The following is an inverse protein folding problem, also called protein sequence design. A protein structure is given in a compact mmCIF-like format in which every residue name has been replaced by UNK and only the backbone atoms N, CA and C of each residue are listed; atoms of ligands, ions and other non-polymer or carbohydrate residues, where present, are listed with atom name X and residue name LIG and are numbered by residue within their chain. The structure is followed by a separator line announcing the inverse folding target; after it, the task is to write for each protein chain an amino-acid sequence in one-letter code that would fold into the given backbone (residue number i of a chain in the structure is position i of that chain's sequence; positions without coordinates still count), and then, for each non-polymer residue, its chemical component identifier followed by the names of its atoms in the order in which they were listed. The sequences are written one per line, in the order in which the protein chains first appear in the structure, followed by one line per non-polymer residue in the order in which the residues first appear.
data_IF_798887803730
#
_entry.id   IF_798887803730
#
_cell.length_a   1.000
_cell.length_b   1.000
_cell.length_c   1.000
_cell.angle_alpha   90.00
_cell.angle_beta   90.00
_cell.angle_gamma   90.00
#
_symmetry.space_group_name_H-M   'P 1'
#
loop_
_entity.id
_entity.type
_entity.pdbx_description
1 polymer ?
#
# COMPACT_ATOMS: atom_id res chain seq x y z
N UNK A 1 73.42 -8.92 -17.73
CA UNK A 1 71.73 -8.24 -18.17
C UNK A 1 71.64 -7.71 -16.88
N UNK A 2 71.14 -6.19 -16.75
CA UNK A 2 70.83 -5.76 -15.55
C UNK A 2 69.47 -5.18 -16.51
N UNK A 3 67.96 -5.23 -15.70
CA UNK A 3 66.71 -5.15 -15.99
C UNK A 3 66.43 -4.15 -15.04
N UNK A 4 65.98 -3.21 -15.21
CA UNK A 4 65.40 -1.62 -14.64
C UNK A 4 64.44 -2.12 -15.00
N UNK A 5 62.91 -2.16 -14.11
CA UNK A 5 61.72 -2.15 -13.91
C UNK A 5 61.26 -1.02 -13.51
N UNK A 6 60.67 -0.07 -14.32
CA UNK A 6 60.02 1.47 -14.14
C UNK A 6 58.85 0.47 -13.91
N UNK A 7 58.58 1.55 -12.18
CA UNK A 7 57.26 1.61 -11.95
C UNK A 7 56.53 3.01 -12.02
N UNK A 8 55.52 2.79 -12.85
CA UNK A 8 54.32 3.80 -13.39
C UNK A 8 53.41 4.39 -11.87
N UNK A 9 53.71 4.88 -10.91
CA UNK A 9 52.50 4.97 -10.51
C UNK A 9 50.90 6.44 -10.67
N UNK A 10 50.36 5.97 -11.26
CA UNK A 10 48.93 6.73 -11.91
C UNK A 10 48.62 6.79 -10.11
N UNK A 11 48.61 8.23 -10.35
CA UNK A 11 48.15 9.33 -9.84
C UNK A 11 46.09 9.50 -10.15
N UNK A 12 45.71 8.84 -9.72
CA UNK A 12 44.15 8.87 -9.73
C UNK A 12 43.94 9.80 -9.07
N UNK A 13 43.38 11.04 -9.72
CA UNK A 13 42.82 12.36 -8.25
C UNK A 13 41.04 11.80 -8.55
N UNK A 14 40.85 11.04 -7.89
CA UNK A 14 38.85 11.51 -7.66
C UNK A 14 38.88 13.11 -7.23
N UNK A 15 38.46 13.43 -7.99
CA UNK A 15 37.34 14.70 -7.33
C UNK A 15 36.61 14.07 -6.98
N UNK A 16 36.44 14.09 -5.58
CA UNK A 16 35.69 14.71 -4.46
C UNK A 16 34.37 15.60 -4.86
N UNK A 17 33.38 14.80 -5.60
CA UNK A 17 32.58 16.08 -5.95
C UNK A 17 31.65 15.86 -4.66
N UNK A 18 31.27 17.18 -4.02
CA UNK A 18 30.38 17.47 -2.62
C UNK A 18 29.24 16.88 -3.23
N UNK A 19 29.09 15.41 -2.84
CA UNK A 19 27.74 14.65 -2.70
C UNK A 19 27.04 15.81 -1.57
N UNK A 20 26.62 16.70 -1.90
CA UNK A 20 25.67 17.50 -0.90
C UNK A 20 24.97 16.94 -0.18
N UNK A 21 25.05 16.37 1.60
CA UNK A 21 24.29 15.24 1.99
C UNK A 21 23.05 15.59 2.00
N UNK A 22 22.23 14.98 1.16
CA UNK A 22 20.77 15.25 1.12
C UNK A 22 20.16 14.43 2.51
N UNK A 23 18.69 15.80 2.93
CA UNK A 23 18.56 15.11 4.04
C UNK A 23 17.84 13.47 3.85
N UNK A 24 17.84 12.94 5.00
CA UNK A 24 17.34 11.89 5.20
C UNK A 24 16.12 11.49 6.58
N UNK A 25 14.80 10.95 6.48
CA UNK A 25 13.96 10.69 7.48
C UNK A 25 14.78 9.88 7.93
N UNK A 26 14.85 9.55 9.55
CA UNK A 26 15.15 8.09 10.30
C UNK A 26 13.80 8.30 11.03
N UNK A 27 13.43 6.99 11.42
CA UNK A 27 12.11 6.44 11.93
C UNK A 27 12.85 5.80 13.18
N UNK A 28 11.53 5.41 14.64
CA UNK A 28 12.02 5.02 15.76
C UNK A 28 10.84 4.50 16.22
N UNK A 29 10.15 2.89 16.21
CA UNK A 29 8.84 2.57 16.71
C UNK A 29 8.87 2.42 18.37
N UNK A 30 8.48 2.95 19.18
CA UNK A 30 8.21 2.76 20.63
C UNK A 30 9.35 3.21 21.23
N UNK A 31 10.35 4.12 20.63
CA UNK A 31 11.49 3.96 21.45
C UNK A 31 12.69 3.60 20.74
N UNK A 32 12.26 2.56 20.32
CA UNK A 32 13.83 1.43 19.39
C UNK A 32 14.59 2.29 18.57
N UNK A 33 15.77 1.62 18.28
CA UNK A 33 16.69 2.24 17.20
C UNK A 33 16.37 3.29 16.43
N UNK A 34 17.16 4.04 15.87
CA UNK A 34 16.99 4.91 14.82
C UNK A 34 17.30 4.27 13.61
N UNK A 35 16.47 3.86 12.67
CA UNK A 35 16.51 3.29 11.41
C UNK A 35 16.48 3.78 10.25
N UNK A 36 17.25 4.17 8.96
CA UNK A 36 17.37 4.61 7.90
C UNK A 36 16.45 3.70 6.85
N UNK A 37 15.36 3.04 7.02
CA UNK A 37 14.73 2.41 5.84
C UNK A 37 13.63 3.28 5.44
N UNK A 38 13.57 3.06 3.91
CA UNK A 38 12.32 4.02 3.08
C UNK A 38 10.76 3.78 3.43
N UNK A 39 10.85 2.33 4.45
CA UNK A 39 9.87 2.59 4.79
C UNK A 39 9.60 1.63 6.11
N UNK A 40 8.44 1.68 6.81
CA UNK A 40 8.48 1.13 8.40
C UNK A 40 6.69 0.50 8.63
N UNK A 41 6.44 -0.48 9.08
CA UNK A 41 5.39 -1.31 9.56
C UNK A 41 4.47 -1.67 10.74
N UNK A 42 4.76 -0.34 11.64
CA UNK A 42 4.22 -0.16 12.42
C UNK A 42 2.95 -1.30 13.18
N UNK A 43 2.58 -1.48 13.92
CA UNK A 43 1.41 -1.74 15.01
C UNK A 43 0.55 -0.36 15.42
N UNK A 44 -0.81 -0.46 14.64
CA UNK A 44 -1.66 0.37 14.93
C UNK A 44 -1.70 1.03 16.96
N UNK A 45 -1.76 1.98 17.47
CA UNK A 45 -1.20 2.19 18.82
C UNK A 45 0.33 2.32 18.76
N UNK A 46 1.03 2.15 18.37
CA UNK A 46 2.76 2.04 18.48
C UNK A 46 3.14 3.50 17.89
N UNK A 47 3.80 3.67 18.87
CA UNK A 47 4.28 4.93 18.81
C UNK A 47 5.63 4.91 17.66
N UNK A 48 4.88 6.00 16.46
CA UNK A 48 6.30 6.52 15.55
C UNK A 48 7.23 7.33 15.66
N UNK A 49 8.46 7.72 15.74
CA UNK A 49 8.98 9.13 15.73
C UNK A 49 9.97 9.04 14.55
N UNK A 50 9.72 10.73 13.52
CA UNK A 50 10.22 10.59 12.61
C UNK A 50 11.68 11.83 12.91
N UNK A 51 12.80 11.70 12.17
CA UNK A 51 13.46 12.44 12.55
C UNK A 51 14.37 13.01 11.10
N UNK A 52 14.29 14.38 10.73
CA UNK A 52 15.26 14.89 10.34
C UNK A 52 16.32 14.50 10.46
N UNK A 53 17.49 14.48 9.16
CA UNK A 53 18.62 14.17 9.74
C UNK A 53 19.16 15.51 9.52
N UNK A 54 20.78 15.51 10.32
CA UNK A 54 21.27 16.90 11.01
C UNK A 54 21.76 17.55 9.59
N UNK A 55 20.97 18.89 9.60
CA UNK A 55 21.91 20.23 9.45
C UNK A 55 21.41 21.26 10.80
N UNK A 56 23.19 21.37 11.25
CA UNK A 56 23.00 21.88 13.31
C UNK A 56 22.15 23.08 13.25
N UNK A 57 21.88 23.95 11.92
CA UNK A 57 20.77 25.13 12.06
C UNK A 57 19.62 25.25 11.58
N UNK A 58 19.29 24.20 10.27
CA UNK A 58 18.46 24.36 9.54
C UNK A 58 16.97 24.39 10.07
N UNK A 59 16.28 25.08 9.47
CA UNK A 59 14.93 25.17 9.83
C UNK A 59 14.10 24.12 9.22
N UNK A 60 13.64 23.26 9.88
CA UNK A 60 12.61 21.83 8.99
C UNK A 60 11.22 22.20 8.83
N UNK A 61 10.88 21.86 7.65
CA UNK A 61 9.51 21.66 7.33
C UNK A 61 8.89 20.08 7.10
N UNK A 62 8.23 19.71 7.37
CA UNK A 62 7.68 18.17 7.47
C UNK A 62 6.36 18.48 6.25
N UNK A 63 5.85 17.42 5.59
CA UNK A 63 5.22 17.43 4.49
C UNK A 63 4.51 16.03 4.52
N UNK A 64 3.14 15.41 4.70
CA UNK A 64 2.54 14.23 3.95
C UNK A 64 2.24 14.73 2.97
N UNK A 65 2.27 13.19 1.44
CA UNK A 65 2.55 13.27 0.39
C UNK A 65 0.93 12.35 0.25
N UNK A 66 0.01 12.61 -0.03
CA UNK A 66 -1.08 11.16 -0.04
C UNK A 66 -1.46 11.67 -1.65
N UNK A 67 -1.88 10.68 -2.41
CA UNK A 67 -2.66 10.30 -3.74
C UNK A 67 -4.17 11.02 -3.28
N UNK A 68 -4.72 11.52 -4.30
CA UNK A 68 -6.30 11.17 -4.79
C UNK A 68 -7.17 10.16 -4.58
N UNK A 69 -7.13 10.16 -3.45
CA UNK A 69 -7.79 8.38 -3.75
C UNK A 69 -9.83 8.28 -3.21
N UNK A 70 -10.23 9.48 -4.23
CA UNK A 70 -11.78 9.67 -4.80
C UNK A 70 -11.47 9.26 -6.00
N UNK A 71 -10.02 9.28 -6.78
CA UNK A 71 -10.19 9.01 -8.51
C UNK A 71 -10.21 7.43 -8.90
N UNK A 72 -10.82 7.15 -9.83
CA UNK A 72 -10.33 5.91 -10.43
C UNK A 72 -9.20 5.70 -11.39
N UNK A 73 -8.05 5.28 -11.05
CA UNK A 73 -6.82 4.73 -12.39
C UNK A 73 -7.27 3.81 -12.42
N UNK A 74 -6.64 3.92 -13.79
CA UNK A 74 -6.53 2.40 -14.49
C UNK A 74 -5.26 2.71 -15.17
N UNK A 75 -3.95 1.49 -15.24
CA UNK A 75 -3.45 1.01 -16.38
C UNK A 75 -3.70 0.05 -18.06
N UNK A 76 -5.14 -0.29 -17.64
CA UNK A 76 -5.88 -1.41 -18.08
C UNK A 76 -7.56 -0.85 -18.56
N UNK A 77 -8.04 -0.75 -19.77
CA UNK A 77 -9.18 -0.68 -19.89
C UNK A 77 -9.78 -1.58 -19.01
N UNK A 78 -11.18 -1.14 -18.42
CA UNK A 78 -12.30 -1.37 -17.36
C UNK A 78 -12.94 -2.58 -17.92
N UNK A 79 -13.44 -3.71 -17.41
CA UNK A 79 -14.60 -4.70 -17.90
C UNK A 79 -15.33 -3.87 -18.56
N UNK A 80 -16.18 -2.85 -18.62
CA UNK A 80 -17.21 -2.13 -19.24
C UNK A 80 -16.73 -1.36 -20.32
N UNK A 81 -15.70 -1.03 -20.61
CA UNK A 81 -14.95 -0.26 -21.49
C UNK A 81 -15.00 -0.75 -22.72
N UNK A 82 -14.63 -0.65 -24.01
CA UNK A 82 -14.30 -1.11 -25.72
C UNK A 82 -13.16 -1.49 -25.29
N UNK A 83 -12.64 -2.25 -25.72
CA UNK A 83 -11.25 -3.48 -25.20
C UNK A 83 -10.92 -3.53 -23.81
N UNK A 84 -11.97 -4.14 -23.27
CA UNK A 84 -11.99 -4.36 -21.73
C UNK A 84 -10.61 -5.15 -21.71
N UNK A 85 -9.89 -5.06 -20.17
CA UNK A 85 -8.15 -5.28 -20.14
C UNK A 85 -7.59 -5.69 -20.70
N UNK A 86 -7.55 -4.78 -22.14
CA UNK A 86 -6.46 -3.96 -23.11
C UNK A 86 -5.60 -3.38 -22.23
N UNK A 87 -4.10 -3.56 -21.76
CA UNK A 87 -3.07 -2.52 -21.64
C UNK A 87 -3.25 -1.12 -22.56
N UNK A 88 -3.28 0.12 -21.38
CA UNK A 88 -3.40 1.08 -21.77
C UNK A 88 -1.83 2.31 -21.64
N UNK A 89 -0.85 2.09 -20.71
CA UNK A 89 0.11 2.54 -20.46
C UNK A 89 -0.22 3.31 -18.77
N UNK A 90 0.84 3.43 -18.60
CA UNK A 90 1.04 4.09 -16.75
C UNK A 90 -0.50 4.61 -16.55
N UNK A 91 -1.42 4.71 -15.97
CA UNK A 91 -2.30 6.23 -15.26
C UNK A 91 -1.09 7.37 -14.61
N UNK A 92 -1.49 8.34 -14.70
CA UNK A 92 -0.85 9.35 -14.04
C UNK A 92 -1.96 9.52 -12.49
N UNK A 93 -1.46 8.97 -11.12
CA UNK A 93 -1.89 9.38 -10.13
C UNK A 93 -1.42 10.72 -9.40
N UNK A 94 -2.61 11.29 -9.41
CA UNK A 94 -2.43 12.66 -8.77
C UNK A 94 -1.91 12.86 -7.30
N UNK A 95 -0.98 13.35 -6.93
CA UNK A 95 -0.48 13.28 -5.37
C UNK A 95 -0.43 14.80 -4.89
N UNK A 96 -1.33 14.84 -3.91
CA UNK A 96 -1.08 16.16 -3.19
C UNK A 96 0.30 16.14 -2.13
N UNK A 97 0.46 17.72 -1.63
CA UNK A 97 1.38 17.25 -0.61
C UNK A 97 1.19 18.89 0.00
N UNK A 98 0.92 18.33 1.33
CA UNK A 98 0.38 19.37 2.73
C UNK A 98 1.63 19.45 4.07
N UNK A 99 2.06 20.44 4.33
CA UNK A 99 2.41 21.08 5.07
C UNK A 99 2.01 21.08 6.83
N UNK A 100 2.69 19.85 6.99
CA UNK A 100 2.30 19.54 8.76
C UNK A 100 2.52 20.98 9.42
N UNK A 101 2.12 21.83 9.67
CA UNK A 101 2.33 23.53 9.98
C UNK A 101 2.94 23.36 11.64
N UNK A 102 2.05 22.42 11.97
CA UNK A 102 2.33 21.82 13.54
C UNK A 102 3.35 21.56 14.30
N UNK A 103 4.25 20.70 13.38
CA UNK A 103 5.40 20.57 13.36
C UNK A 103 6.70 21.31 12.49
N UNK A 104 6.37 22.48 12.12
CA UNK A 104 7.43 23.82 11.98
C UNK A 104 8.01 23.84 12.32
N UNK A 105 9.84 23.82 12.23
CA UNK A 105 11.23 24.32 12.61
C UNK A 105 11.24 22.28 14.03
N UNK A 106 10.38 21.46 14.03
CA UNK A 106 10.85 20.33 14.86
C UNK A 106 11.56 19.44 13.85
N UNK A 107 13.10 18.96 14.19
CA UNK A 107 13.55 18.23 13.73
C UNK A 107 12.98 16.74 13.93
N UNK A 108 12.20 16.02 15.30
CA UNK A 108 11.71 15.15 15.67
C UNK A 108 10.62 15.25 15.73
N UNK A 109 9.56 14.22 14.89
CA UNK A 109 7.79 14.84 14.74
C UNK A 109 6.80 13.45 15.68
N UNK A 110 6.03 13.31 15.83
CA UNK A 110 5.33 12.27 15.99
C UNK A 110 4.02 12.30 15.40
N UNK A 111 4.21 12.37 14.10
CA UNK A 111 2.92 12.46 13.20
C UNK A 111 1.66 11.87 13.35
N UNK A 112 1.25 10.90 14.28
CA UNK A 112 0.41 10.10 14.50
C UNK A 112 -0.16 10.65 16.11
N UNK A 113 0.31 11.00 16.41
CA UNK A 113 0.18 11.87 18.42
C UNK A 113 -0.76 12.96 17.90
N UNK A 114 -2.00 13.22 18.31
CA UNK A 114 -2.90 14.50 18.49
C UNK A 114 -3.13 14.64 16.97
N UNK A 115 -3.63 13.97 16.38
CA UNK A 115 -4.31 13.97 14.55
C UNK A 115 -5.73 14.51 15.03
N UNK A 116 -5.75 15.91 14.78
CA UNK A 116 -7.12 16.88 15.21
C UNK A 116 -7.89 16.15 13.63
N UNK A 117 -9.04 15.34 13.62
CA UNK A 117 -9.63 15.19 12.95
C UNK A 117 -9.81 16.73 11.78
N UNK A 118 -8.87 16.45 10.79
CA UNK A 118 -8.77 18.10 10.07
C UNK A 118 -8.79 17.54 8.95
N UNK A 119 -9.29 17.37 8.22
CA UNK A 119 -9.69 17.93 6.53
C UNK A 119 -10.76 16.92 5.76
N UNK A 120 -11.29 17.67 4.98
CA UNK A 120 -12.61 16.76 4.34
C UNK A 120 -12.29 15.45 3.37
N UNK A 121 -11.63 14.50 4.05
CA UNK A 121 -10.62 13.65 3.34
C UNK A 121 -12.19 12.75 2.33
N UNK A 122 -11.61 11.74 1.69
CA UNK A 122 -12.16 11.12 1.09
C UNK A 122 -12.76 10.09 1.71
N UNK A 123 -13.87 9.38 1.44
CA UNK A 123 -14.67 8.33 2.49
C UNK A 123 -13.81 7.23 2.86
N UNK A 124 -12.98 7.03 1.96
CA UNK A 124 -11.73 5.80 1.52
C UNK A 124 -10.51 6.14 2.52
N UNK A 125 -10.40 7.72 3.07
CA UNK A 125 -9.54 7.97 3.86
C UNK A 125 -9.53 7.23 5.25
N UNK A 126 -8.54 6.35 5.82
CA UNK A 126 -7.94 6.25 7.14
C UNK A 126 -7.26 7.18 7.84
N UNK A 127 -7.27 7.56 9.13
CA UNK A 127 -6.29 8.64 9.64
C UNK A 127 -5.02 7.66 10.50
N UNK A 128 -5.58 6.66 11.28
CA UNK A 128 -4.76 5.82 11.95
C UNK A 128 -4.54 4.41 11.71
N UNK A 129 -4.65 3.72 10.44
CA UNK A 129 -4.45 3.09 9.61
C UNK A 129 -3.90 2.62 8.47
N UNK A 130 -3.28 2.28 7.65
CA UNK A 130 -2.96 3.05 6.36
C UNK A 130 -1.32 2.90 5.97
N UNK A 131 -1.25 3.43 4.95
CA UNK A 131 -0.34 3.57 4.24
C UNK A 131 -0.07 5.49 4.08
N UNK A 132 1.32 6.50 4.67
CA UNK A 132 1.46 7.61 4.89
C UNK A 132 2.76 7.75 4.33
N UNK A 133 2.94 8.47 3.55
CA UNK A 133 3.92 9.50 3.26
C UNK A 133 4.59 10.60 3.56
N UNK A 134 6.16 10.71 3.93
CA UNK A 134 6.44 11.65 4.54
C UNK A 134 7.62 12.79 3.33
N UNK A 135 7.29 13.99 3.56
CA UNK A 135 8.80 14.83 3.01
C UNK A 135 9.48 15.48 4.03
N UNK A 136 10.59 15.71 4.27
CA UNK A 136 11.34 16.81 5.13
C UNK A 136 12.34 17.62 4.19
N UNK A 137 12.03 18.94 4.20
CA UNK A 137 13.28 20.06 4.09
C UNK A 137 13.56 20.57 5.17
N UNK A 138 15.10 20.89 4.64
CA UNK A 138 15.68 21.72 5.79
C UNK A 138 16.36 22.54 5.05
N UNK A 139 15.53 24.00 5.41
CA UNK A 139 16.86 25.33 5.16
C UNK A 139 17.45 25.82 5.88
N UNK A 140 18.92 25.84 5.58
CA UNK A 140 20.04 26.27 6.15
C UNK A 140 20.82 27.48 5.44
N UNK A 141 21.09 28.91 5.95
CA UNK A 141 21.64 30.09 5.53
C UNK A 141 21.44 29.88 3.82
N UNK A 142 20.16 30.23 3.39
CA UNK A 142 19.72 29.82 1.90
C UNK A 142 20.11 29.22 1.23
N UNK A 143 20.58 27.64 2.06
CA UNK A 143 20.28 26.36 1.18
C UNK A 143 19.10 25.38 1.64
N UNK A 144 18.48 25.15 0.69
CA UNK A 144 17.57 24.32 1.29
C UNK A 144 17.63 22.86 0.48
N UNK A 145 17.71 21.46 1.11
CA UNK A 145 17.63 20.65 0.97
C UNK A 145 16.83 19.76 1.20
N UNK A 146 16.03 18.82 0.43
CA UNK A 146 15.11 17.87 0.80
C UNK A 146 15.17 16.53 0.70
N UNK A 147 14.50 15.30 1.70
CA UNK A 147 14.53 13.97 1.93
C UNK A 147 13.34 13.88 -0.14
N UNK A 148 14.02 12.89 -0.67
CA UNK A 148 12.48 12.62 -1.63
C UNK A 148 11.45 12.45 -1.50
N UNK A 149 10.71 13.10 -2.32
CA UNK A 149 9.49 13.82 -2.02
C UNK A 149 8.35 13.82 -3.80
N UNK A 150 7.31 14.73 -3.63
CA UNK A 150 6.49 14.47 -4.58
C UNK A 150 7.07 15.32 -5.56
N UNK A 151 8.36 15.65 -5.74
CA UNK A 151 9.09 16.06 -7.47
C UNK A 151 9.77 14.81 -7.88
N UNK A 152 9.82 13.61 -6.92
CA UNK A 152 10.10 12.28 -7.34
C UNK A 152 9.35 11.20 -7.38
N UNK A 153 9.01 11.71 -8.68
CA UNK A 153 7.46 10.93 -9.50
C UNK A 153 8.00 10.59 -11.00
N UNK A 154 7.74 9.46 -11.14
CA UNK A 154 7.54 9.30 -12.67
C UNK A 154 6.58 9.23 -13.08
N UNK A 155 6.19 8.13 -14.60
CA UNK A 155 5.07 7.69 -15.28
C UNK A 155 4.44 6.66 -14.16
N UNK A 156 5.38 5.97 -13.85
CA UNK A 156 4.92 4.69 -12.42
C UNK A 156 4.03 5.18 -11.54
N UNK A 157 4.47 6.35 -10.69
CA UNK A 157 4.04 7.06 -9.57
C UNK A 157 5.04 7.22 -9.34
N UNK A 158 5.09 7.52 -7.72
CA UNK A 158 5.73 8.11 -6.21
C UNK A 158 6.87 7.10 -6.32
N UNK A 159 7.72 7.97 -6.45
CA UNK A 159 9.05 7.11 -5.97
C UNK A 159 8.88 6.16 -4.45
N UNK A 160 9.32 4.73 -4.89
CA UNK A 160 9.62 4.18 -3.31
C UNK A 160 10.84 4.56 -2.31
N UNK A 161 11.58 5.66 -2.97
CA UNK A 161 12.54 6.54 -2.05
C UNK A 161 11.52 7.16 -0.98
N UNK A 162 10.65 7.62 -1.68
CA UNK A 162 9.90 8.68 -0.40
C UNK A 162 9.53 7.78 0.94
N UNK A 163 10.16 8.54 1.73
CA UNK A 163 10.11 7.67 3.16
C UNK A 163 8.44 7.20 3.33
N UNK A 164 7.94 6.10 4.20
CA UNK A 164 6.96 5.50 4.11
C UNK A 164 6.74 5.23 5.57
N UNK A 165 5.59 5.37 6.14
CA UNK A 165 4.76 4.71 7.47
C UNK A 165 3.89 3.65 7.08
N UNK A 166 3.55 2.50 7.41
CA UNK A 166 2.69 1.82 6.39
C UNK A 166 2.20 0.95 7.93
N UNK A 167 0.58 1.39 8.56
CA UNK A 167 0.74 1.16 9.86
C UNK A 167 -0.64 -0.08 9.80
N UNK A 168 -0.74 -1.24 10.73
CA UNK A 168 -1.00 -2.33 10.31
C UNK A 168 -1.95 -2.45 11.68
N UNK A 169 -3.75 -2.88 11.40
CA UNK A 169 -4.37 -3.31 12.42
C UNK A 169 -4.43 -4.72 12.90
N UNK A 170 -3.06 -5.36 12.85
CA UNK A 170 -3.02 -6.76 13.07
C UNK A 170 -1.59 -7.12 12.84
N UNK A 171 -0.94 -8.58 13.38
CA UNK A 171 0.16 -8.73 13.23
C UNK A 171 0.02 -9.98 11.79
N UNK A 172 -0.94 -10.64 11.28
CA UNK A 172 -1.38 -10.90 10.44
C UNK A 172 -1.72 -10.98 9.02
N UNK A 173 -1.96 -12.11 8.14
CA UNK A 173 -2.36 -11.47 6.71
C UNK A 173 -3.31 -10.15 6.52
N UNK A 174 -4.61 -10.36 6.79
CA UNK A 174 -5.34 -8.87 6.93
C UNK A 174 -4.67 -8.09 8.47
N UNK A 175 -4.00 -7.68 9.09
CA UNK A 175 -3.37 -6.52 9.04
C UNK A 175 -2.13 -6.54 8.27
N UNK A 176 -1.78 -6.93 7.74
CA UNK A 176 -0.81 -6.70 6.72
C UNK A 176 -1.81 -5.97 5.12
N UNK A 177 -2.74 -6.48 4.83
CA UNK A 177 -3.66 -6.59 4.52
C UNK A 177 -3.93 -4.62 3.93
N UNK A 178 -4.61 -4.66 5.49
CA UNK A 178 -4.86 -2.82 6.24
C UNK A 178 -3.97 -2.08 6.33
N UNK A 179 -2.74 -2.10 5.72
CA UNK A 179 -1.51 -1.44 6.01
C UNK A 179 -1.60 -0.41 4.30
N UNK A 180 -2.93 -1.21 3.00
CA UNK A 180 -2.86 -0.54 1.75
C UNK A 180 -4.32 0.46 2.21
N UNK A 181 -4.63 0.65 3.07
CA UNK A 181 -5.40 1.77 3.20
C UNK A 181 -4.69 2.84 2.99
N UNK A 182 -5.49 3.84 2.15
CA UNK A 182 -4.96 5.42 1.66
C UNK A 182 -4.11 5.08 0.20
N UNK A 183 -4.01 3.72 -0.32
CA UNK A 183 -3.09 3.10 -1.56
C UNK A 183 -4.34 3.59 -2.67
N UNK A 184 -4.17 3.99 -3.60
CA UNK A 184 -5.46 4.07 -4.83
C UNK A 184 -5.77 2.83 -5.50
N UNK A 185 -6.76 2.49 -5.96
CA UNK A 185 -7.00 1.86 -6.65
C UNK A 185 -6.95 1.50 -7.84
N UNK A 186 -5.91 1.33 -8.31
CA UNK A 186 -5.23 0.93 -9.73
C UNK A 186 -5.42 -0.06 -10.22
N UNK A 187 -6.30 -0.04 -11.10
CA UNK A 187 -7.26 -1.60 -12.26
C UNK A 187 -5.72 -1.39 -13.39
N UNK A 188 -5.47 -2.84 -13.32
CA UNK A 188 -4.40 -3.27 -14.33
C UNK A 188 -3.28 -2.47 -13.57
N UNK A 189 -2.78 -2.66 -12.07
CA UNK A 189 -1.37 -2.79 -11.28
C UNK A 189 -0.70 -3.40 -11.47
N UNK A 190 0.81 -3.23 -11.51
CA UNK A 190 1.63 -4.24 -11.81
C UNK A 190 2.61 -4.27 -10.28
N UNK A 191 3.30 -5.36 -10.23
CA UNK A 191 3.76 -5.96 -8.82
C UNK A 191 4.56 -4.37 -8.15
N UNK A 192 5.31 -3.42 -9.57
CA UNK A 192 6.07 -2.95 -8.90
C UNK A 192 5.23 -1.91 -8.24
N UNK A 193 4.04 -1.53 -8.80
CA UNK A 193 3.06 -0.33 -7.85
C UNK A 193 2.59 -0.86 -7.23
N UNK A 194 1.97 -2.09 -6.56
CA UNK A 194 0.89 -2.70 -5.30
C UNK A 194 2.01 -3.24 -4.83
N UNK A 195 3.65 -3.51 -5.13
CA UNK A 195 4.28 -4.00 -3.76
C UNK A 195 5.13 -2.76 -3.15
N UNK A 196 5.11 -1.67 -4.24
CA UNK A 196 5.67 -0.31 -3.30
C UNK A 196 4.18 0.25 -2.90
N UNK A 197 2.78 -0.03 -2.49
CA UNK A 197 2.01 0.48 -2.25
C UNK A 197 1.75 1.89 -3.19
N UNK A 198 1.66 2.11 -4.00
CA UNK A 198 1.63 2.85 -5.24
C UNK A 198 0.53 3.12 -5.79
N UNK A 199 -0.10 2.04 -5.97
CA UNK A 199 -1.50 2.02 -5.97
C UNK A 199 -1.38 0.39 -6.79
N UNK A 200 -2.91 -0.05 -6.17
CA UNK A 200 -3.44 -1.80 -6.26
C UNK A 200 -4.08 -2.09 -6.79
N UNK A 201 -5.02 -2.99 -7.45
CA UNK A 201 -6.07 -3.74 -7.99
C UNK A 201 -6.69 -4.68 -7.03
N UNK A 202 -7.93 -5.58 -7.71
CA UNK A 202 -8.86 -6.44 -6.58
C UNK A 202 -7.60 -7.98 -5.94
N UNK A 203 -6.99 -7.70 -7.41
CA UNK A 203 -6.17 -9.36 -6.54
C UNK A 203 -4.76 -9.00 -6.34
N UNK A 204 -4.45 -7.84 -7.07
CA UNK A 204 -2.60 -7.33 -6.62
C UNK A 204 -2.60 -7.09 -5.25
N UNK A 205 -3.72 -6.32 -4.62
CA UNK A 205 -3.44 -5.86 -3.26
C UNK A 205 -3.60 -6.81 -2.25
N UNK A 206 -4.41 -8.25 -2.43
CA UNK A 206 -4.37 -9.05 -1.57
C UNK A 206 -3.38 -10.09 -1.38
N UNK A 207 -2.35 -10.13 -2.78
CA UNK A 207 -0.73 -10.32 -3.07
C UNK A 207 0.21 -9.89 -2.69
N UNK A 208 -0.38 -8.56 -2.78
CA UNK A 208 0.97 -7.15 -2.38
C UNK A 208 1.67 -8.16 -0.87
N UNK A 209 -0.05 -7.91 -0.22
CA UNK A 209 -0.26 -7.67 1.22
C UNK A 209 -0.30 -9.77 1.79
N UNK A 210 -0.13 -10.56 1.53
CA UNK A 210 0.44 -11.82 1.01
C UNK A 210 1.87 -12.10 1.00
N UNK A 211 2.31 -11.57 0.18
CA UNK A 211 4.04 -11.18 0.07
C UNK A 211 4.60 -11.17 1.22
N UNK A 212 4.32 -9.63 1.51
CA UNK A 212 4.60 -9.21 2.69
C UNK A 212 4.73 -9.78 3.71
N UNK A 213 3.59 -10.03 4.44
CA UNK A 213 3.05 -11.15 5.32
C UNK A 213 4.19 -11.99 5.49
N UNK A 214 4.62 -12.61 4.66
CA UNK A 214 5.45 -13.55 4.14
C UNK A 214 7.04 -13.47 4.13
N UNK A 215 7.37 -12.01 4.34
CA UNK A 215 8.38 -11.27 4.25
C UNK A 215 9.16 -11.37 2.74
N UNK A 216 8.54 -11.41 1.79
CA UNK A 216 8.91 -11.25 0.68
C UNK A 216 7.91 -10.16 -0.32
N UNK A 217 8.76 -10.02 -1.77
CA UNK A 217 7.90 -8.78 -2.56
C UNK A 217 7.13 -9.94 -3.73
N UNK A 218 6.11 -8.85 -3.65
CA UNK A 218 5.40 -9.64 -4.60
C UNK A 218 6.41 -9.54 -6.25
N UNK A 219 6.72 -10.49 -6.85
CA UNK A 219 7.24 -10.36 -8.04
C UNK A 219 6.52 -11.16 -9.19
N UNK A 220 5.25 -11.39 -8.88
CA UNK A 220 4.01 -11.74 -10.14
C UNK A 220 3.20 -10.88 -10.16
N UNK A 221 2.46 -10.76 -11.68
CA UNK A 221 1.26 -10.51 -11.46
C UNK A 221 0.05 -11.21 -11.59
N UNK A 222 -1.04 -10.88 -10.92
CA UNK A 222 -2.17 -11.98 -11.00
C UNK A 222 -3.29 -11.29 -10.80
N UNK A 223 -4.30 -12.20 -11.76
CA UNK A 223 -5.57 -11.39 -12.01
C UNK A 223 -6.30 -12.83 -11.18
N UNK A 224 -7.76 -12.60 -11.10
CA UNK A 224 -8.48 -13.30 -10.38
C UNK A 224 -8.92 -14.58 -10.59
N UNK A 225 -8.82 -14.34 -12.09
CA UNK A 225 -8.88 -16.30 -12.26
C UNK A 225 -7.75 -17.10 -12.20
N UNK A 226 -6.46 -16.34 -11.88
CA UNK A 226 -5.19 -16.89 -11.73
C UNK A 226 -5.44 -17.60 -10.19
N UNK A 227 -5.70 -17.04 -9.47
CA UNK A 227 -5.63 -16.55 -7.83
C UNK A 227 -6.77 -17.95 -7.41
N UNK A 228 -8.48 -18.34 -8.40
CA UNK A 228 -9.33 -19.24 -7.84
C UNK A 228 -8.09 -20.46 -8.93
N UNK A 229 -7.52 -20.34 -9.79
CA UNK A 229 -6.76 -21.82 -9.82
C UNK A 229 -5.67 -22.14 -8.86
N UNK A 230 -5.22 -20.78 -8.55
CA UNK A 230 -3.55 -21.37 -7.23
C UNK A 230 -4.36 -21.95 -6.08
N UNK A 231 -4.90 -21.50 -5.81
CA UNK A 231 -5.49 -21.49 -3.87
C UNK A 231 -6.55 -22.83 -4.09
N UNK A 232 -6.21 -23.48 -3.01
CA UNK A 232 -7.31 -24.34 -2.51
C UNK A 232 -8.37 -24.11 -2.68
N UNK A 233 -9.53 -24.69 -3.19
CA UNK A 233 -10.95 -24.44 -2.73
C UNK A 233 -11.60 -24.94 -1.61
N UNK A 234 -12.24 -23.60 -0.80
CA UNK A 234 -12.93 -24.25 0.54
C UNK A 234 -14.22 -24.54 0.11
N UNK A 235 -14.92 -23.80 -0.55
CA UNK A 235 -16.65 -23.66 -0.82
C UNK A 235 -16.92 -23.14 -1.88
N UNK A 236 -18.30 -23.33 -2.91
CA UNK A 236 -18.46 -22.58 -3.98
C UNK A 236 -20.42 -22.62 -4.05
N UNK A 237 -20.62 -21.91 -4.22
CA UNK A 237 -22.21 -21.31 -4.26
C UNK A 237 -22.43 -19.88 -5.10
N UNK A 238 -24.08 -19.70 -5.48
CA UNK A 238 -24.09 -18.48 -5.58
C UNK A 238 -24.95 -17.66 -4.68
N UNK A 239 -24.60 -16.20 -4.47
CA UNK A 239 -24.80 -14.86 -3.89
C UNK A 239 -25.67 -14.21 -4.38
N UNK A 240 -26.93 -14.01 -3.89
CA UNK A 240 -27.86 -12.92 -4.27
C UNK A 240 -28.66 -11.99 -3.31
N UNK A 241 -28.00 -10.46 -3.07
CA UNK A 241 -28.08 -9.77 -2.06
C UNK A 241 -27.41 -10.00 -0.84
N UNK A 242 -26.12 -10.48 -1.34
CA UNK A 242 -25.26 -10.69 -0.24
C UNK A 242 -25.52 -12.26 0.34
N UNK A 243 -26.44 -13.08 0.42
CA UNK A 243 -27.09 -14.19 0.62
C UNK A 243 -26.76 -15.19 -0.49
N UNK A 244 -25.90 -15.88 0.57
CA UNK A 244 -25.69 -17.56 -0.41
C UNK A 244 -26.82 -18.48 -0.68
N UNK A 245 -26.49 -18.97 -1.68
CA UNK A 245 -27.69 -19.91 -1.93
C UNK A 245 -27.85 -21.76 -0.55
N UNK A 246 -27.30 -21.35 -0.18
CA UNK A 246 -26.95 -22.33 0.76
C UNK A 246 -26.39 -22.01 2.12
N UNK A 247 -26.27 -22.47 3.36
CA UNK A 247 -25.93 -22.11 4.60
C UNK A 247 -24.14 -22.63 4.60
N UNK A 248 -23.42 -21.34 4.85
CA UNK A 248 -22.01 -21.62 5.09
C UNK A 248 -21.27 -21.30 6.00
N UNK A 249 -21.10 -21.76 7.13
CA UNK A 249 -20.81 -21.99 8.19
C UNK A 249 -19.16 -20.89 8.42
N UNK A 250 -19.36 -20.00 9.57
CA UNK A 250 -18.16 -19.62 10.05
C UNK A 250 -17.40 -20.51 10.59
N UNK A 251 -15.91 -21.10 10.42
CA UNK A 251 -15.36 -22.44 10.75
C UNK A 251 -15.04 -23.08 10.17
N UNK A 252 -16.07 -23.31 9.13
CA UNK A 252 -15.82 -23.82 7.73
C UNK A 252 -14.77 -22.95 6.81
N UNK A 253 -15.39 -21.68 6.53
CA UNK A 253 -14.47 -20.73 5.97
C UNK A 253 -14.30 -19.77 7.01
N UNK A 254 -13.32 -18.73 7.18
CA UNK A 254 -12.98 -17.96 8.45
C UNK A 254 -11.91 -16.81 7.47
N UNK A 255 -11.92 -15.76 8.90
CA UNK A 255 -11.16 -14.63 8.31
C UNK A 255 -10.05 -14.44 7.67
N UNK A 256 -9.35 -14.17 6.42
CA UNK A 256 -8.49 -14.36 5.70
C UNK A 256 -8.20 -15.15 4.65
N UNK A 257 -9.63 -16.00 4.83
CA UNK A 257 -10.14 -16.54 3.30
C UNK A 257 -10.20 -15.43 2.14
N UNK A 258 -10.35 -15.97 1.15
CA UNK A 258 -10.75 -15.05 -0.17
C UNK A 258 -11.86 -15.33 -0.61
N UNK A 259 -13.01 -14.27 -0.78
CA UNK A 259 -14.05 -14.35 -1.85
C UNK A 259 -13.78 -14.25 -2.97
N UNK A 260 -14.15 -14.63 -4.42
CA UNK A 260 -13.70 -14.55 -5.19
C UNK A 260 -15.42 -14.37 -6.00
N UNK A 261 -15.90 -13.58 -6.86
CA UNK A 261 -17.11 -13.53 -7.72
C UNK A 261 -16.43 -13.79 -8.80
N UNK A 262 -17.78 -14.18 -9.54
CA UNK A 262 -17.49 -14.48 -11.34
C UNK A 262 -19.14 -14.12 -11.53
N UNK A 263 -19.26 -12.40 -11.95
CA UNK A 263 -20.58 -12.05 -12.10
C UNK A 263 -21.42 -12.39 -13.14
N UNK A 264 -22.94 -12.31 -13.32
CA UNK A 264 -23.79 -12.83 -14.15
C UNK A 264 -23.42 -12.76 -15.58
N UNK A 265 -23.52 -14.01 -16.70
CA UNK A 265 -22.55 -13.25 -17.88
C UNK A 265 -21.20 -13.54 -17.65
N UNK A 266 -20.42 -12.89 -16.87
CA UNK A 266 -18.94 -13.39 -16.76
C UNK A 266 -18.86 -14.83 -17.29
N UNK A 267 -17.70 -14.62 -18.23
CA UNK A 267 -16.92 -15.40 -18.63
C UNK A 267 -15.45 -16.26 -17.56
N UNK A 268 -14.64 -14.85 -16.57
CA UNK A 268 -14.39 -15.56 -15.33
C UNK A 268 -14.60 -14.78 -13.98
N UNK A 269 -13.71 -15.48 -12.64
CA UNK A 269 -14.08 -14.12 -11.43
C UNK A 269 -13.56 -13.38 -12.27
N UNK A 270 -14.11 -11.92 -11.69
CA UNK A 270 -13.99 -10.33 -12.34
C UNK A 270 -13.19 -9.96 -11.29
N UNK A 271 -14.30 -10.32 -9.82
CA UNK A 271 -13.82 -9.50 -8.37
C UNK A 271 -13.18 -10.37 -7.00
N UNK A 272 -12.31 -10.12 -6.13
CA UNK A 272 -11.85 -10.81 -5.48
C UNK A 272 -11.90 -9.86 -3.62
N UNK A 273 -12.19 -10.15 -3.07
CA UNK A 273 -11.51 -9.46 -1.50
C UNK A 273 -11.46 -10.99 -0.47
N UNK A 274 -11.02 -11.10 1.03
CA UNK A 274 -10.78 -11.43 1.47
C UNK A 274 -11.97 -11.11 2.88
N UNK A 275 -12.53 -12.33 3.27
CA UNK A 275 -13.65 -12.53 4.61
C UNK A 275 -12.48 -11.97 5.83
N UNK A 276 -13.29 -11.00 6.79
CA UNK A 276 -12.82 -10.29 7.74
C UNK A 276 -13.20 -10.86 9.06
N UNK A 277 -14.54 -10.56 9.16
CA UNK A 277 -15.35 -11.11 10.30
C UNK A 277 -16.91 -11.35 10.27
N UNK A 278 -17.63 -12.37 10.60
CA UNK A 278 -19.09 -12.80 11.32
C UNK A 278 -18.95 -11.39 11.63
N UNK A 279 -19.76 -10.48 12.09
CA UNK A 279 -19.86 -9.28 11.89
C UNK A 279 -21.49 -9.06 12.89
N UNK A 280 -22.48 -9.72 12.52
CA UNK A 280 -23.44 -10.23 12.99
C UNK A 280 -23.47 -11.64 14.43
N UNK A 281 -22.75 -12.29 14.38
CA UNK A 281 -22.20 -13.20 15.71
C UNK A 281 -22.96 -14.19 15.17
N UNK A 282 -23.62 -14.66 13.83
CA UNK A 282 -24.78 -15.35 13.90
C UNK A 282 -24.12 -17.07 13.45
N UNK A 283 -22.90 -17.49 12.87
CA UNK A 283 -22.16 -18.27 12.62
C UNK A 283 -22.50 -18.78 11.41
N UNK A 284 -23.29 -17.64 10.51
CA UNK A 284 -23.21 -17.72 9.10
C UNK A 284 -23.01 -17.11 7.76
N UNK A 285 -21.93 -17.13 6.58
CA UNK A 285 -21.78 -16.26 6.05
C UNK A 285 -23.14 -15.55 5.58
N UNK A 286 -23.19 -14.46 5.50
CA UNK A 286 -24.53 -13.65 5.38
C UNK A 286 -23.91 -11.81 5.12
N UNK A 287 -25.14 -11.14 4.81
CA UNK A 287 -25.18 -9.63 4.35
C UNK A 287 -24.40 -9.15 4.78
N UNK A 288 -24.71 -9.07 6.21
CA UNK A 288 -23.95 -8.40 7.24
C UNK A 288 -22.80 -8.72 8.28
N UNK A 289 -22.23 -9.85 6.84
CA UNK A 289 -20.73 -10.19 7.19
C UNK A 289 -19.59 -8.67 6.67
N UNK A 290 -18.75 -8.82 7.20
CA UNK A 290 -17.41 -8.21 6.68
C UNK A 290 -16.08 -8.45 6.01
N UNK A 291 -16.02 -7.69 5.15
CA UNK A 291 -15.23 -7.98 3.66
C UNK A 291 -14.62 -6.87 3.45
N UNK A 292 -13.07 -7.29 3.21
CA UNK A 292 -11.73 -5.97 3.19
C UNK A 292 -11.89 -6.75 1.66
N UNK A 293 -11.68 -5.42 0.56
CA UNK A 293 -12.06 -5.47 -0.89
C UNK A 293 -11.07 -4.27 -1.47
N UNK A 294 -10.98 -4.22 -2.57
CA UNK A 294 -10.75 -3.24 -3.73
C UNK A 294 -10.89 -3.19 -4.86
N UNK A 295 -11.02 -2.48 -6.01
CA UNK A 295 -11.55 -2.49 -7.29
C UNK A 295 -10.80 -1.19 -8.09
N UNK A 296 -11.81 -0.58 -8.40
CA UNK A 296 -11.88 0.51 -9.42
C UNK A 296 -11.62 1.61 -8.21
N UNK A 297 -12.18 1.42 -6.47
CA UNK A 297 -12.19 2.24 -5.55
C UNK A 297 -10.47 1.56 -4.55
N UNK A 298 -10.40 2.39 -3.87
CA UNK A 298 -9.11 1.54 -2.97
C UNK A 298 -9.67 1.05 -2.28
N UNK A 299 -9.43 0.39 -1.37
CA UNK A 299 -8.94 -1.02 -0.20
C UNK A 299 -10.16 -0.08 0.81
N UNK A 300 -10.76 -0.79 1.19
CA UNK A 300 -12.03 -0.67 2.10
C UNK A 300 -12.56 -1.64 2.19
N UNK A 301 -13.09 -1.63 3.61
CA UNK A 301 -14.32 -2.52 4.49
C UNK A 301 -15.60 -2.22 3.59
N UNK A 302 -16.21 -3.01 3.43
CA UNK A 302 -17.58 -3.70 3.18
C UNK A 302 -18.81 -4.48 4.01
N UNK A 303 -19.70 -4.04 4.06
CA UNK A 303 -20.52 -5.72 4.38
C UNK A 303 -20.90 -6.56 2.59
N UNK A 304 -20.81 -7.73 2.90
CA UNK A 304 -21.08 -8.61 1.65
C UNK A 304 -22.02 -7.95 1.17
N UNK A 305 -23.29 -7.62 1.37
CA UNK A 305 -24.42 -7.27 0.48
C UNK A 305 -24.17 -5.77 -0.47
N UNK A 306 -23.09 -4.89 0.39
CA UNK A 306 -22.93 -3.83 -0.47
C UNK A 306 -21.14 -4.12 -1.19
N UNK A 307 -20.52 -4.81 -1.19
CA UNK A 307 -19.00 -5.37 -1.65
C UNK A 307 -18.95 -5.79 -3.00
N UNK A 308 -20.29 -5.97 -3.55
CA UNK A 308 -20.70 -6.21 -4.78
C UNK A 308 -20.05 -7.73 -5.14
N UNK A 309 -20.34 -8.85 -4.63
CA UNK A 309 -20.26 -10.28 -4.77
C UNK A 309 -21.39 -10.90 -4.95
N UNK A 310 -22.45 -10.13 -5.53
CA UNK A 310 -23.90 -11.48 -6.23
C UNK A 310 -23.05 -11.79 -7.18
N UNK A 311 -23.68 -13.44 -7.66
CA UNK A 311 -23.26 -14.46 -8.82
C UNK A 311 -22.36 -15.67 -8.08
N UNK A 312 -21.66 -16.12 -8.98
CA UNK A 312 -21.11 -17.49 -8.69
C UNK A 312 -19.75 -17.13 -7.92
N UNK A 313 -19.86 -17.38 -6.44
CA UNK A 313 -18.59 -17.00 -6.01
C UNK A 313 -17.64 -18.85 -5.08
N UNK A 314 -16.70 -18.40 -5.03
CA UNK A 314 -15.72 -19.23 -4.76
C UNK A 314 -14.67 -18.88 -3.27
N UNK A 315 -15.11 -19.74 -2.20
CA UNK A 315 -14.09 -19.21 -1.43
C UNK A 315 -12.53 -20.32 -1.53
N UNK A 316 -11.69 -19.66 -0.77
CA UNK A 316 -10.10 -19.59 -1.35
C UNK A 316 -9.65 -19.62 -0.16
N UNK A 317 -9.20 -20.60 0.13
CA UNK A 317 -8.06 -20.35 1.12
C UNK A 317 -6.11 -20.43 1.08
N UNK A 318 -5.61 -19.22 0.77
CA UNK A 318 -4.42 -19.23 0.89
C UNK A 318 -3.66 -19.64 1.76
N UNK A 319 -2.52 -20.54 1.24
CA UNK A 319 -1.60 -21.05 2.16
C UNK A 319 -0.73 -19.77 3.62
N UNK A 320 -1.62 -19.18 4.14
CA UNK A 320 -1.40 -18.67 5.56
C UNK A 320 -1.02 -19.45 6.27
N UNK A 321 0.10 -19.62 6.71
CA UNK A 321 0.88 -19.93 7.90
C UNK A 321 0.81 -19.70 9.10
#
# INVERSE_FOLDING_TARGET
MKTRLLLWTLLVLFSAGDASARVVILSSVDGGPWLNDTAIYPLKGQRVVLKATDMPEGNVRWYQIFPDISKFYKNAAYPWEENAYQWTGFDKIDYHREELSSFQGQREICPFENQTSGTDRSPYYHNDVGSFRFQAEVENKGRSESSPGIGESDERGLSPKVFRVSIRDGQGYLGYLTSFFNVPGLFGSLPYQSGNYIGADCADVLMAAYSRYMGQIAAKDYNVAMLVGKFPKVDEFEITEGIPDKSVRWGHIRPGDFIAVRYQSGRQYQHIGALVADSDSDGILGPGDLILHAGPFPLCYSYLKEGSFDGHVRILRPDIK
#
